data_IF_867352960965
#
_entry.id   IF_867352960965
#
_cell.length_a   1.000
_cell.length_b   1.000
_cell.length_c   1.000
_cell.angle_alpha   90.00
_cell.angle_beta   90.00
_cell.angle_gamma   90.00
#
_symmetry.space_group_name_H-M   'P 1'
#
loop_
_entity.id
_entity.type
_entity.pdbx_description
1 polymer ?
#
# COMPACT_ATOMS: atom_id res chain seq x y z
N UNK A 1 58.05 42.00 22.97
CA UNK A 1 56.72 41.57 24.00
C UNK A 1 55.71 41.10 22.78
N UNK A 2 54.45 40.47 23.09
CA UNK A 2 53.61 40.05 22.66
C UNK A 2 53.99 39.76 20.92
N UNK A 3 53.49 38.69 20.22
CA UNK A 3 53.15 37.25 20.49
C UNK A 3 52.01 37.40 19.72
N UNK A 4 52.43 36.90 17.91
CA UNK A 4 51.46 36.72 17.03
C UNK A 4 50.92 35.20 16.79
N UNK A 5 49.38 35.25 17.48
CA UNK A 5 48.79 33.64 17.43
C UNK A 5 48.28 33.46 16.38
N UNK A 6 49.24 32.87 15.34
CA UNK A 6 48.15 32.15 14.21
C UNK A 6 47.40 31.17 14.62
N UNK A 7 45.74 31.23 14.24
CA UNK A 7 44.73 30.55 14.94
C UNK A 7 45.07 29.35 14.01
N UNK A 8 45.18 27.58 14.52
CA UNK A 8 45.25 26.85 13.40
C UNK A 8 43.83 26.40 13.58
N UNK A 9 43.48 26.50 11.92
CA UNK A 9 41.91 25.76 11.60
C UNK A 9 42.25 24.43 11.11
N UNK A 10 42.07 23.40 12.13
CA UNK A 10 41.95 21.76 11.72
C UNK A 10 40.77 21.81 10.99
N UNK A 11 40.96 21.59 9.95
CA UNK A 11 39.88 20.92 8.83
C UNK A 11 39.70 20.02 9.25
N UNK A 12 38.51 19.32 10.08
CA UNK A 12 37.93 18.17 10.04
C UNK A 12 37.53 17.45 8.86
N UNK A 13 38.26 16.89 8.09
CA UNK A 13 38.06 15.88 6.84
C UNK A 13 36.96 15.29 7.88
N UNK A 14 35.65 15.44 7.00
CA UNK A 14 34.55 14.44 6.73
C UNK A 14 34.54 13.35 5.81
N UNK A 15 35.41 12.45 6.38
CA UNK A 15 35.78 11.34 5.37
C UNK A 15 34.99 10.09 6.05
N UNK A 16 33.36 10.42 5.27
CA UNK A 16 32.70 8.92 5.55
C UNK A 16 32.81 8.18 4.49
N UNK A 17 33.84 7.16 4.97
CA UNK A 17 33.38 5.88 4.13
C UNK A 17 32.30 5.23 3.97
N UNK A 18 31.78 5.32 2.44
CA UNK A 18 30.52 4.29 2.31
C UNK A 18 31.06 2.60 2.80
N UNK A 19 30.24 2.45 3.84
CA UNK A 19 30.25 1.08 4.61
C UNK A 19 30.40 0.09 3.12
N UNK A 20 31.10 -0.36 3.43
CA UNK A 20 31.27 -1.72 2.12
C UNK A 20 29.65 -2.47 2.42
N UNK A 21 28.79 -2.54 1.68
CA UNK A 21 27.79 -4.02 1.93
C UNK A 21 28.88 -5.52 1.98
N UNK A 22 28.03 -6.07 3.08
CA UNK A 22 28.15 -7.64 3.54
C UNK A 22 28.10 -8.49 2.46
N UNK A 23 28.05 -9.50 2.49
CA UNK A 23 27.90 -10.72 1.54
C UNK A 23 26.15 -10.86 1.53
N UNK A 24 25.90 -10.76 2.29
CA UNK A 24 24.33 -11.29 2.80
C UNK A 24 23.55 -9.82 2.15
N UNK A 25 23.94 -9.02 2.57
CA UNK A 25 23.41 -7.31 2.04
C UNK A 25 23.13 -7.82 0.71
N UNK A 26 24.54 -7.94 -0.29
CA UNK A 26 24.83 -8.41 -1.41
C UNK A 26 24.09 -9.02 -2.01
N UNK A 27 23.93 -10.15 -1.76
CA UNK A 27 22.73 -11.21 -1.90
C UNK A 27 21.00 -10.96 -2.12
N UNK A 28 20.95 -10.19 -1.01
CA UNK A 28 19.55 -9.67 -0.49
C UNK A 28 19.19 -8.40 -1.97
N UNK A 29 20.41 -7.84 -2.01
CA UNK A 29 20.05 -6.36 -2.85
C UNK A 29 19.73 -6.94 -4.10
N UNK A 30 20.78 -8.34 -4.12
CA UNK A 30 20.57 -8.90 -6.05
C UNK A 30 18.89 -9.38 -5.84
N UNK A 31 18.24 -10.01 -4.98
CA UNK A 31 16.96 -10.71 -4.94
C UNK A 31 16.40 -9.64 -5.16
N UNK A 32 15.84 -8.65 -4.18
CA UNK A 32 15.39 -7.69 -4.14
C UNK A 32 14.92 -6.89 -5.76
N UNK A 33 16.30 -6.30 -5.98
CA UNK A 33 16.43 -5.27 -7.18
C UNK A 33 15.72 -6.47 -8.24
N UNK A 34 16.09 -7.74 -8.72
CA UNK A 34 15.82 -8.67 -9.37
C UNK A 34 14.37 -9.03 -9.09
N UNK A 35 13.62 -8.93 -8.41
CA UNK A 35 12.11 -8.95 -8.58
C UNK A 35 11.91 -7.57 -8.72
N UNK A 36 11.95 -6.45 -8.20
CA UNK A 36 11.29 -5.16 -8.78
C UNK A 36 11.51 -4.97 -9.95
N UNK A 37 12.57 -5.37 -10.86
CA UNK A 37 13.07 -4.95 -12.22
C UNK A 37 12.95 -5.75 -13.28
N UNK A 38 11.45 -7.23 -12.39
CA UNK A 38 11.45 -8.27 -13.29
C UNK A 38 10.37 -8.04 -14.77
N UNK A 39 9.52 -7.31 -15.08
CA UNK A 39 9.38 -6.56 -16.47
C UNK A 39 9.89 -6.01 -17.10
N UNK A 40 11.23 -5.65 -16.87
CA UNK A 40 12.78 -5.10 -18.11
C UNK A 40 13.22 -6.36 -18.30
N UNK A 41 13.97 -7.55 -17.62
CA UNK A 41 14.38 -8.47 -17.97
C UNK A 41 13.79 -9.50 -18.87
N UNK A 42 12.47 -9.46 -18.86
CA UNK A 42 11.53 -10.52 -19.81
C UNK A 42 11.31 -9.99 -21.41
N UNK A 43 11.03 -8.47 -21.23
CA UNK A 43 11.33 -7.86 -22.57
C UNK A 43 12.47 -7.48 -23.32
N UNK A 44 13.84 -7.37 -22.32
CA UNK A 44 15.15 -7.77 -23.29
C UNK A 44 15.11 -8.98 -24.10
N UNK A 45 14.41 -10.29 -23.61
CA UNK A 45 14.71 -11.76 -24.54
C UNK A 45 13.55 -11.42 -25.17
N UNK A 46 12.84 -10.46 -25.50
CA UNK A 46 11.59 -10.58 -26.60
C UNK A 46 12.13 -9.56 -27.74
N UNK A 47 13.14 -8.72 -27.64
CA UNK A 47 12.98 -7.42 -28.39
C UNK A 47 14.54 -6.62 -28.22
N UNK A 48 15.51 -6.48 -29.00
CA UNK A 48 16.19 -5.29 -29.21
C UNK A 48 15.56 -4.66 -29.83
N UNK A 49 14.71 -3.65 -29.49
CA UNK A 49 14.54 -2.50 -29.87
C UNK A 49 15.63 -1.26 -29.31
N UNK A 50 16.31 -0.59 -30.13
CA UNK A 50 17.32 0.29 -30.23
C UNK A 50 16.36 1.62 -30.29
N UNK A 51 16.39 2.36 -29.28
CA UNK A 51 15.69 3.82 -29.07
C UNK A 51 16.60 4.79 -30.27
N UNK A 52 15.83 5.17 -31.35
CA UNK A 52 16.49 6.19 -32.25
C UNK A 52 17.39 7.65 -31.44
N UNK A 53 17.44 7.68 -30.66
CA UNK A 53 18.57 8.67 -29.82
C UNK A 53 19.63 8.22 -29.23
N UNK A 54 19.73 6.59 -29.15
CA UNK A 54 21.51 6.34 -29.22
C UNK A 54 22.01 6.63 -27.69
N UNK A 55 21.17 7.02 -26.88
CA UNK A 55 21.26 6.75 -25.26
C UNK A 55 21.23 5.48 -24.58
N UNK A 56 22.33 5.04 -24.63
CA UNK A 56 22.45 3.47 -24.11
C UNK A 56 22.08 3.79 -22.87
N UNK A 57 21.00 3.67 -21.61
CA UNK A 57 20.81 3.90 -20.54
C UNK A 57 21.56 2.64 -19.49
N UNK A 58 22.96 3.23 -19.10
CA UNK A 58 23.73 2.27 -18.77
C UNK A 58 23.08 1.48 -17.39
N UNK A 59 22.34 0.47 -17.60
CA UNK A 59 22.32 0.01 -16.42
C UNK A 59 23.42 -0.10 -15.34
N UNK A 60 22.26 0.46 -13.75
CA UNK A 60 23.24 0.45 -12.68
C UNK A 60 24.04 0.59 -12.07
N UNK A 61 24.88 1.95 -12.67
CA UNK A 61 26.47 1.94 -11.80
C UNK A 61 25.75 1.89 -10.38
N UNK A 62 26.19 0.55 -10.14
CA UNK A 62 26.64 0.15 -8.46
C UNK A 62 26.05 1.41 -7.54
N UNK A 63 24.87 1.34 -6.83
CA UNK A 63 24.83 2.67 -6.23
C UNK A 63 23.52 3.26 -6.12
N UNK A 64 22.46 2.86 -6.97
CA UNK A 64 21.31 3.10 -7.16
C UNK A 64 20.13 2.47 -5.64
N UNK A 65 19.82 3.05 -4.80
CA UNK A 65 19.17 2.66 -3.43
C UNK A 65 17.70 1.99 -4.04
N UNK A 66 17.24 1.12 -3.84
CA UNK A 66 15.96 0.59 -4.72
C UNK A 66 14.65 1.13 -2.57
N UNK A 67 14.02 1.77 -3.32
CA UNK A 67 13.42 2.56 -2.14
C UNK A 67 11.45 2.04 -2.56
N UNK A 68 11.11 1.74 -1.00
CA UNK A 68 10.11 0.98 -1.51
C UNK A 68 9.26 1.97 -0.18
N UNK A 69 7.96 2.58 -0.88
CA UNK A 69 6.63 2.88 0.14
C UNK A 69 5.84 1.85 0.61
N UNK A 70 5.45 1.85 1.66
CA UNK A 70 4.47 0.72 2.15
C UNK A 70 3.57 1.41 2.45
N UNK A 71 3.24 2.16 2.86
CA UNK A 71 2.19 2.76 3.54
C UNK A 71 1.73 4.08 2.70
N UNK A 72 0.83 4.67 2.23
CA UNK A 72 0.43 5.93 1.30
C UNK A 72 -1.41 6.21 1.25
N UNK A 73 -1.63 7.04 1.32
CA UNK A 73 -3.38 7.27 0.94
C UNK A 73 -3.59 8.74 -0.17
N UNK A 74 -4.52 7.93 -0.87
CA UNK A 74 -5.13 8.89 -2.14
C UNK A 74 -6.05 9.55 -1.89
N UNK A 75 -6.88 10.27 -2.81
CA UNK A 75 -7.98 11.47 -2.90
C UNK A 75 -9.39 9.91 -2.97
N UNK A 76 -8.80 8.57 -2.86
CA UNK A 76 -10.11 7.87 -2.70
C UNK A 76 -10.62 7.09 -1.27
N UNK A 77 -9.41 7.27 -0.16
CA UNK A 77 -9.93 7.59 1.22
C UNK A 77 -10.06 9.31 1.18
N UNK A 78 -8.19 10.08 2.30
CA UNK A 78 -8.17 10.59 2.57
C UNK A 78 -6.82 11.34 2.64
N UNK A 79 -6.50 11.30 1.53
CA UNK A 79 -5.55 11.75 0.61
C UNK A 79 -5.74 12.85 0.05
N UNK A 80 -5.18 13.55 -0.26
CA UNK A 80 -4.98 15.29 -1.16
C UNK A 80 -4.49 15.00 -2.70
N UNK A 81 -4.03 13.74 -2.59
CA UNK A 81 -3.50 13.56 -4.50
C UNK A 81 -3.79 12.43 -5.21
N UNK A 82 -4.42 12.58 -5.99
CA UNK A 82 -5.29 11.26 -6.89
C UNK A 82 -4.17 10.45 -7.08
N UNK A 83 -4.46 8.97 -7.36
CA UNK A 83 -3.54 7.62 -7.12
C UNK A 83 -2.34 8.14 -8.26
N UNK A 84 -2.61 8.59 -9.86
CA UNK A 84 -1.58 9.54 -10.66
C UNK A 84 -0.78 10.32 -9.94
N UNK A 85 -1.69 11.88 -9.27
CA UNK A 85 -0.20 12.43 -8.35
C UNK A 85 0.56 11.94 -7.52
N UNK A 86 -0.14 10.90 -6.84
CA UNK A 86 0.47 10.06 -5.91
C UNK A 86 1.58 9.24 -6.25
N UNK A 87 1.61 8.20 -7.35
CA UNK A 87 2.79 7.56 -8.26
C UNK A 87 4.06 8.99 -8.82
N UNK A 88 3.50 9.69 -9.39
CA UNK A 88 4.25 11.24 -10.11
C UNK A 88 5.03 11.74 -8.93
N UNK A 89 4.45 11.48 -7.99
CA UNK A 89 5.47 12.07 -6.65
C UNK A 89 6.78 11.36 -5.98
N UNK A 90 5.50 10.07 -5.71
CA UNK A 90 6.69 9.10 -5.27
C UNK A 90 7.91 8.78 -6.33
N UNK A 91 7.82 8.69 -7.80
CA UNK A 91 8.90 8.43 -8.25
C UNK A 91 10.00 9.67 -8.17
N UNK A 92 9.15 10.79 -8.16
CA UNK A 92 10.20 12.05 -8.65
C UNK A 92 11.35 11.88 -6.81
N UNK A 93 10.38 11.40 -5.79
CA UNK A 93 11.42 10.85 -4.93
C UNK A 93 12.02 9.73 -4.54
N UNK A 94 12.41 8.90 -6.23
CA UNK A 94 13.04 7.62 -6.47
C UNK A 94 12.20 6.12 -6.00
N UNK A 95 11.08 6.63 -5.72
CA UNK A 95 10.59 5.37 -4.98
C UNK A 95 10.18 4.35 -6.44
N UNK A 96 10.56 2.69 -6.31
CA UNK A 96 10.66 2.21 -6.88
C UNK A 96 9.33 1.08 -7.04
N UNK A 97 8.87 0.89 -5.92
CA UNK A 97 7.98 0.27 -5.37
C UNK A 97 6.72 0.89 -4.10
N UNK A 98 5.38 1.26 -4.90
CA UNK A 98 4.65 1.65 -3.88
C UNK A 98 3.04 0.72 -3.24
N UNK A 99 2.99 0.88 -2.71
CA UNK A 99 1.84 0.39 -1.61
C UNK A 99 0.86 1.43 -1.86
N UNK A 100 -0.20 1.37 -2.53
CA UNK A 100 -1.05 2.32 -2.62
C UNK A 100 -2.19 1.36 -1.34
N UNK A 101 -2.27 2.25 0.09
CA UNK A 101 -3.23 1.41 1.34
C UNK A 101 -4.31 2.32 1.71
N UNK A 102 -5.16 2.68 1.04
CA UNK A 102 -6.33 3.81 0.60
C UNK A 102 -7.12 3.29 2.26
N UNK A 103 -7.83 3.79 3.19
CA UNK A 103 -8.58 3.51 3.96
C UNK A 103 -9.84 3.11 3.67
N UNK A 104 -10.05 1.86 3.85
CA UNK A 104 -11.25 0.75 3.37
C UNK A 104 -11.36 0.83 2.26
N UNK A 105 -10.41 0.86 1.29
CA UNK A 105 -10.89 0.66 0.06
C UNK A 105 -9.65 0.35 -0.70
N UNK A 106 -10.01 -0.14 -2.25
CA UNK A 106 -8.93 -0.61 -3.38
C UNK A 106 -8.85 0.25 -4.38
N UNK A 107 -9.64 1.22 -4.70
CA UNK A 107 -10.92 1.54 -5.57
C UNK A 107 -9.32 2.28 -6.49
N UNK A 108 -8.91 3.16 -5.53
CA UNK A 108 -7.64 4.30 -6.28
C UNK A 108 -6.31 2.59 -7.20
N UNK A 109 -6.67 1.65 -7.08
CA UNK A 109 -5.43 0.91 -7.00
C UNK A 109 -5.13 0.63 -8.89
N UNK A 110 -6.72 0.66 -9.32
CA UNK A 110 -6.27 0.51 -10.96
C UNK A 110 -5.59 1.78 -11.56
N UNK A 111 -5.99 2.92 -11.04
CA UNK A 111 -5.43 4.28 -11.38
C UNK A 111 -3.81 4.52 -11.33
N UNK A 112 -3.67 3.85 -9.87
CA UNK A 112 -2.29 3.61 -9.63
C UNK A 112 -1.15 2.77 -10.30
N UNK A 113 -1.94 1.72 -10.40
CA UNK A 113 -1.00 0.92 -11.54
C UNK A 113 -0.60 1.21 -12.94
N UNK A 114 -2.00 2.03 -13.62
CA UNK A 114 -2.02 2.59 -14.94
C UNK A 114 -0.88 3.66 -15.15
N UNK A 115 -0.54 4.55 -13.97
CA UNK A 115 0.06 5.57 -14.00
C UNK A 115 1.51 5.10 -13.79
N UNK A 116 2.03 3.93 -13.04
CA UNK A 116 3.28 3.29 -12.54
C UNK A 116 3.72 3.11 -13.93
N UNK A 117 3.12 2.25 -14.77
CA UNK A 117 3.69 2.19 -16.35
C UNK A 117 4.56 3.21 -16.41
N UNK A 118 4.39 4.02 -16.90
CA UNK A 118 4.92 4.89 -17.33
C UNK A 118 6.24 5.64 -16.17
N UNK A 119 6.63 5.22 -15.57
CA UNK A 119 7.72 5.13 -14.90
C UNK A 119 8.34 4.15 -14.22
N UNK A 120 8.04 2.99 -14.64
CA UNK A 120 8.57 1.72 -14.80
C UNK A 120 8.66 1.84 -13.02
N UNK A 121 7.23 1.68 -12.34
CA UNK A 121 6.96 1.64 -10.95
C UNK A 121 6.30 0.51 -10.78
N UNK A 122 6.68 -0.12 -9.73
CA UNK A 122 5.78 -1.22 -9.31
C UNK A 122 4.39 -0.66 -8.41
N UNK A 123 3.33 -0.84 -8.32
CA UNK A 123 2.55 -1.12 -7.52
C UNK A 123 1.91 -2.39 -6.20
N UNK A 124 2.02 -2.04 -5.29
CA UNK A 124 1.72 -3.42 -4.20
C UNK A 124 0.08 -3.27 -4.29
N UNK A 125 -0.80 -3.33 -5.00
CA UNK A 125 -2.26 -3.80 -4.21
C UNK A 125 -2.57 -3.97 -2.66
N UNK A 126 -2.91 -2.62 -1.79
CA UNK A 126 -3.25 -2.48 -0.26
C UNK A 126 -4.59 -1.76 -0.14
N UNK A 127 -4.34 -1.79 1.19
CA UNK A 127 -5.77 -1.09 1.70
C UNK A 127 -5.34 -1.06 3.20
N UNK A 128 -5.37 0.31 3.79
CA UNK A 128 -5.07 0.39 5.79
C UNK A 128 -7.20 0.06 5.97
N UNK A 129 -7.35 -1.10 6.60
CA UNK A 129 -8.38 -1.81 7.22
C UNK A 129 -8.68 -1.26 8.91
N UNK A 130 -9.85 -0.25 8.71
CA UNK A 130 -10.07 0.34 10.24
C UNK A 130 -10.79 -0.42 11.22
N UNK A 131 -9.96 -1.04 11.86
CA UNK A 131 -10.83 -1.72 13.12
C UNK A 131 -10.63 -1.41 14.75
N UNK A 132 -11.16 -2.08 14.96
CA UNK A 132 -11.14 -1.69 17.10
C UNK A 132 -10.28 -3.51 17.68
N UNK A 133 -9.51 -3.17 18.67
CA UNK A 133 -9.59 -3.84 19.32
C UNK A 133 -10.46 -3.70 20.52
N UNK A 134 -10.71 -5.06 21.22
CA UNK A 134 -11.80 -5.23 22.45
C UNK A 134 -11.06 -6.17 23.29
N UNK A 135 -10.81 -5.92 24.53
CA UNK A 135 -10.11 -6.78 25.37
C UNK A 135 -11.54 -7.33 26.05
N UNK A 136 -11.65 -7.79 26.42
CA UNK A 136 -12.52 -9.75 26.86
C UNK A 136 -12.94 -8.99 28.20
N UNK A 137 -12.69 -8.00 29.36
CA UNK A 137 -13.07 -7.31 29.91
C UNK A 137 -12.86 -5.67 30.00
N UNK A 138 -13.91 -5.25 30.14
CA UNK A 138 -14.57 -3.92 30.60
C UNK A 138 -13.46 -2.68 29.99
N UNK A 139 -12.63 -3.28 29.57
CA UNK A 139 -11.69 -2.23 29.03
C UNK A 139 -12.32 -1.16 27.46
N UNK A 140 -12.13 -0.16 27.30
CA UNK A 140 -12.48 0.80 26.25
C UNK A 140 -11.85 -0.02 24.96
N UNK A 141 -12.93 0.47 23.91
CA UNK A 141 -12.57 0.02 22.56
C UNK A 141 -11.08 0.93 21.79
N UNK A 142 -10.34 0.11 21.73
CA UNK A 142 -8.99 0.93 20.46
C UNK A 142 -9.39 0.80 19.10
N UNK A 143 -9.04 1.93 18.98
CA UNK A 143 -9.31 1.74 17.37
C UNK A 143 -7.61 1.40 16.68
N UNK A 144 -7.61 0.41 15.93
CA UNK A 144 -6.35 -0.62 15.36
C UNK A 144 -6.96 -0.76 13.85
N UNK A 145 -5.35 -0.41 13.28
CA UNK A 145 -5.02 -0.29 11.58
C UNK A 145 -4.41 -1.56 11.27
N UNK A 146 -5.26 -2.13 10.43
CA UNK A 146 -4.17 -3.54 9.81
C UNK A 146 -4.13 -3.02 8.06
N UNK A 147 -2.20 -2.94 7.78
CA UNK A 147 -2.55 -3.07 6.47
C UNK A 147 -2.55 -4.23 5.66
N UNK A 148 -3.33 -4.11 4.53
CA UNK A 148 -3.55 -5.80 3.70
C UNK A 148 -2.14 -5.15 2.60
N UNK A 149 -1.45 -6.65 2.03
CA UNK A 149 -0.71 -5.85 0.83
C UNK A 149 -1.10 -7.62 0.02
N UNK A 150 -1.65 -7.16 -0.90
CA UNK A 150 -2.26 -8.52 -2.15
C UNK A 150 -1.09 -8.39 -3.59
N UNK A 151 -1.47 -9.17 -3.87
CA UNK A 151 -0.36 -9.13 -5.03
C UNK A 151 -0.94 -8.67 -6.05
N UNK A 152 -0.39 -8.66 -7.36
CA UNK A 152 -1.26 -7.87 -8.77
C UNK A 152 -2.62 -7.97 -8.71
N UNK A 153 -3.11 -9.83 -8.66
CA UNK A 153 -4.15 -9.92 -8.96
C UNK A 153 -5.38 -9.51 -8.20
N UNK A 154 -4.84 -9.35 -7.06
CA UNK A 154 -5.64 -8.57 -5.96
C UNK A 154 -5.97 -10.22 -4.90
N UNK A 155 -7.12 -9.85 -3.89
CA UNK A 155 -7.68 -10.66 -3.43
C UNK A 155 -8.66 -11.86 -3.49
N UNK A 156 -7.80 -13.08 -3.48
CA UNK A 156 -8.76 -14.25 -4.02
C UNK A 156 -10.46 -14.12 -3.76
N UNK A 157 -10.51 -13.56 -3.69
CA UNK A 157 -12.48 -13.44 -2.96
C UNK A 157 -12.43 -11.76 -2.79
N UNK A 158 -12.07 -11.66 -3.79
CA UNK A 158 -12.43 -10.15 -4.19
C UNK A 158 -13.90 -9.22 -3.37
N UNK A 159 -14.84 -10.20 -3.76
CA UNK A 159 -16.18 -9.91 -3.87
C UNK A 159 -16.58 -9.62 -1.78
N UNK A 160 -15.58 -10.46 -0.98
CA UNK A 160 -16.41 -10.61 0.48
C UNK A 160 -15.10 -9.55 0.87
N UNK A 161 -14.21 -9.15 0.60
CA UNK A 161 -13.12 -8.50 1.52
C UNK A 161 -13.96 -6.87 0.92
N UNK A 162 -14.32 -6.81 -0.54
CA UNK A 162 -14.89 -5.42 -0.28
C UNK A 162 -16.51 -4.90 -0.12
N UNK A 163 -17.06 -6.36 0.03
CA UNK A 163 -18.13 -6.46 0.50
C UNK A 163 -18.02 -5.60 2.70
N UNK A 164 -16.77 -6.62 3.27
CA UNK A 164 -16.61 -6.34 4.32
C UNK A 164 -15.73 -4.74 4.44
N UNK A 165 -14.95 -3.96 3.66
CA UNK A 165 -14.91 -2.74 3.67
C UNK A 165 -15.95 -1.81 3.29
N UNK A 166 -17.15 -2.39 2.83
CA UNK A 166 -18.19 -1.88 2.50
C UNK A 166 -18.84 -1.00 3.81
N UNK A 167 -19.21 -2.06 4.28
CA UNK A 167 -19.30 -2.31 5.38
C UNK A 167 -19.04 -1.25 6.14
N UNK A 168 -17.59 -0.68 6.51
CA UNK A 168 -16.86 -0.60 7.66
C UNK A 168 -16.76 1.09 6.63
N UNK A 169 -16.95 1.22 5.69
CA UNK A 169 -17.27 2.77 5.18
C UNK A 169 -18.98 3.20 5.32
N UNK A 170 -19.39 2.24 5.43
CA UNK A 170 -20.85 2.98 5.51
C UNK A 170 -21.31 3.34 6.92
N UNK A 171 -20.49 2.43 8.30
CA UNK A 171 -20.22 2.81 9.30
C UNK A 171 -19.56 4.38 9.68
N UNK A 172 -18.64 4.39 9.18
CA UNK A 172 -17.75 5.46 8.36
C UNK A 172 -18.62 6.88 8.13
N UNK A 173 -19.57 6.56 6.98
CA UNK A 173 -20.24 7.80 6.91
C UNK A 173 -21.21 8.45 8.06
N UNK A 174 -21.95 7.12 8.87
CA UNK A 174 -22.91 7.41 10.01
C UNK A 174 -21.94 8.19 10.77
N UNK A 175 -20.77 7.99 10.98
CA UNK A 175 -20.13 8.05 12.19
C UNK A 175 -19.75 9.99 11.97
N UNK A 176 -19.76 10.20 10.56
CA UNK A 176 -19.16 11.63 9.79
C UNK A 176 -20.35 11.99 10.10
N UNK A 177 -21.61 11.73 9.78
CA UNK A 177 -22.66 12.72 10.03
C UNK A 177 -22.68 12.98 11.53
N UNK A 178 -23.15 11.93 12.52
CA UNK A 178 -22.73 12.19 13.68
C UNK A 178 -22.10 13.18 14.40
N UNK A 179 -20.61 13.63 14.06
CA UNK A 179 -19.90 14.20 14.39
C UNK A 179 -20.35 15.89 13.94
N UNK A 180 -20.82 15.83 12.40
CA UNK A 180 -21.84 17.25 12.31
C UNK A 180 -22.53 17.56 13.15
N UNK A 181 -23.56 16.74 13.29
CA UNK A 181 -24.35 16.84 14.70
C UNK A 181 -24.36 17.38 15.69
N UNK A 182 -23.11 17.17 16.30
CA UNK A 182 -22.38 17.08 17.45
C UNK A 182 -21.77 18.74 17.38
N UNK A 183 -21.12 18.76 16.28
CA UNK A 183 -20.72 19.75 15.97
C UNK A 183 -21.69 21.07 16.11
N UNK A 184 -22.70 21.31 15.15
CA UNK A 184 -23.96 21.89 15.24
C UNK A 184 -24.32 22.27 16.33
N UNK A 185 -24.73 21.16 17.58
CA UNK A 185 -24.84 21.66 18.87
C UNK A 185 -23.93 22.25 19.69
N UNK A 186 -22.37 21.98 19.61
CA UNK A 186 -21.79 23.40 20.20
C UNK A 186 -21.70 24.60 19.39
N UNK A 187 -22.56 24.67 18.51
CA UNK A 187 -22.82 26.06 17.88
C UNK A 187 -21.28 26.41 16.63
N UNK A 188 -20.80 25.34 15.94
CA UNK A 188 -20.37 24.96 15.19
C UNK A 188 -20.76 24.68 13.73
N UNK A 189 -21.67 25.41 13.19
CA UNK A 189 -22.71 24.91 12.19
C UNK A 189 -22.06 24.28 11.02
N UNK A 190 -21.66 22.97 10.55
CA UNK A 190 -21.20 22.27 9.24
C UNK A 190 -22.50 22.00 8.64
N UNK A 191 -22.65 22.07 6.91
CA UNK A 191 -23.21 21.08 6.11
C UNK A 191 -22.98 20.04 6.17
N UNK A 192 -23.62 19.36 6.04
CA UNK A 192 -23.32 17.66 5.87
C UNK A 192 -22.59 17.59 3.87
N UNK A 193 -23.15 18.49 3.15
CA UNK A 193 -22.87 18.91 1.65
C UNK A 193 -21.31 19.33 1.46
N UNK A 194 -20.87 20.21 2.25
CA UNK A 194 -19.49 20.98 2.55
C UNK A 194 -18.43 19.62 2.76
N UNK A 195 -18.96 18.88 3.77
CA UNK A 195 -18.33 17.65 4.38
C UNK A 195 -17.87 16.62 3.35
N UNK A 196 -18.99 16.22 2.88
CA UNK A 196 -19.02 15.03 1.53
C UNK A 196 -18.92 15.69 0.12
N UNK A 197 -18.58 16.72 -0.16
CA UNK A 197 -18.14 17.53 -1.34
C UNK A 197 -16.63 17.87 -1.38
N UNK A 198 -15.94 18.25 -0.02
CA UNK A 198 -14.74 17.89 1.06
C UNK A 198 -14.18 16.05 0.51
N UNK A 199 -15.01 15.61 0.80
CA UNK A 199 -14.54 14.17 0.75
C UNK A 199 -14.92 13.78 -0.65
N UNK A 200 -15.26 13.81 -1.70
CA UNK A 200 -15.47 13.58 -2.96
C UNK A 200 -16.60 12.22 -3.23
N UNK A 201 -16.96 12.24 -4.30
CA UNK A 201 -17.43 11.08 -4.64
C UNK A 201 -17.56 9.85 -4.34
N UNK A 202 -17.94 8.53 -3.78
CA UNK A 202 -17.75 7.21 -3.60
C UNK A 202 -16.65 7.50 -2.50
N UNK A 203 -15.96 8.66 -1.56
CA UNK A 203 -15.44 8.40 -0.23
C UNK A 203 -16.22 8.66 0.79
N UNK A 204 -16.22 7.66 1.76
CA UNK A 204 -16.51 7.62 2.93
C UNK A 204 -16.32 8.69 3.73
N UNK A 205 -16.67 9.98 4.16
CA UNK A 205 -15.94 10.76 4.67
C UNK A 205 -15.43 10.58 6.25
N UNK A 206 -14.30 10.44 6.68
CA UNK A 206 -13.91 10.33 8.13
C UNK A 206 -13.62 11.85 8.34
N UNK A 207 -12.55 11.47 9.87
CA UNK A 207 -12.51 12.37 10.64
C UNK A 207 -12.08 13.63 10.15
N UNK A 208 -11.11 13.15 8.94
CA UNK A 208 -9.96 14.48 8.49
C UNK A 208 -10.95 15.21 7.77
N UNK A 209 -11.73 14.78 7.32
CA UNK A 209 -12.48 15.60 6.30
C UNK A 209 -13.96 16.17 7.24
N UNK A 210 -13.88 15.93 8.18
CA UNK A 210 -14.77 16.83 8.94
C UNK A 210 -13.98 17.64 9.39
N UNK A 211 -12.59 17.83 9.83
CA UNK A 211 -11.32 18.99 10.21
C UNK A 211 -11.60 19.57 8.92
N UNK A 212 -11.41 19.41 7.89
CA UNK A 212 -11.33 20.20 6.41
C UNK A 212 -12.14 21.25 6.70
N UNK A 213 -13.57 20.52 6.75
CA UNK A 213 -14.70 21.58 6.55
C UNK A 213 -14.95 22.53 7.69
N UNK A 214 -14.31 22.00 8.85
CA UNK A 214 -14.02 23.01 10.12
C UNK A 214 -13.05 23.89 9.99
N UNK A 215 -11.97 23.88 9.25
CA UNK A 215 -10.59 24.42 8.81
C UNK A 215 -11.42 25.58 7.63
N UNK A 216 -12.15 25.17 6.14
CA UNK A 216 -12.58 25.70 5.01
C UNK A 216 -13.78 26.90 5.31
N UNK A 217 -14.54 26.82 6.97
CA UNK A 217 -15.04 27.13 7.47
C UNK A 217 -15.19 28.40 8.89
N UNK A 218 -13.46 28.30 8.63
CA UNK A 218 -13.31 29.31 10.00
C UNK A 218 -13.59 29.24 10.78
N UNK A 219 -14.22 27.97 11.76
CA UNK A 219 -13.98 27.80 13.03
C UNK A 219 -12.53 27.23 13.68
N UNK A 220 -11.63 26.24 13.08
CA UNK A 220 -10.37 26.48 13.32
C UNK A 220 -9.40 26.69 12.22
N UNK A 221 -8.18 27.14 13.17
CA UNK A 221 -6.97 27.48 12.25
C UNK A 221 -6.32 26.65 11.43
N UNK A 222 -6.56 25.61 12.24
CA UNK A 222 -5.37 24.50 10.98
C UNK A 222 -6.03 23.15 11.81
N UNK A 223 -5.52 21.84 10.74
CA UNK A 223 -5.91 20.29 11.28
C UNK A 223 -5.71 20.08 12.89
N UNK A 224 -4.91 20.54 12.99
CA UNK A 224 -4.09 20.30 14.54
C UNK A 224 -4.96 20.72 15.41
N UNK A 225 -5.79 22.28 15.26
CA UNK A 225 -6.54 22.59 16.32
C UNK A 225 -7.85 21.96 16.45
N UNK A 226 -8.08 20.93 15.01
CA UNK A 226 -9.72 20.60 14.74
C UNK A 226 -9.65 19.53 15.64
N UNK A 227 -8.23 18.67 15.54
CA UNK A 227 -7.97 17.20 16.21
C UNK A 227 -8.32 17.60 17.62
N UNK A 228 -7.38 18.81 18.13
CA UNK A 228 -6.69 18.76 19.85
C UNK A 228 -8.23 18.94 20.43
N UNK A 229 -9.27 19.90 19.93
CA UNK A 229 -10.54 20.46 20.40
C UNK A 229 -11.57 19.65 20.50
N UNK A 230 -11.48 18.81 19.51
CA UNK A 230 -13.27 18.76 19.51
C UNK A 230 -13.19 17.45 19.05
N UNK A 231 -11.97 16.60 17.53
CA UNK A 231 -12.43 15.65 17.28
C UNK A 231 -11.21 14.80 17.79
N UNK A 232 -10.74 14.96 18.69
CA UNK A 232 -9.90 13.78 19.65
C UNK A 232 -10.69 12.92 19.71
N UNK A 233 -10.08 11.67 20.62
CA UNK A 233 -11.03 10.28 21.04
C UNK A 233 -11.42 10.76 22.58
N UNK A 234 -12.89 10.37 22.62
CA UNK A 234 -13.22 10.88 23.31
C UNK A 234 -13.80 12.79 23.59
N UNK A 235 -13.84 13.37 22.57
CA UNK A 235 -13.85 14.58 22.37
C UNK A 235 -15.04 15.28 22.21
N UNK A 236 -15.70 16.38 22.23
CA UNK A 236 -17.13 16.87 22.32
C UNK A 236 -17.47 16.22 20.90
N UNK A 237 -16.84 16.77 19.84
CA UNK A 237 -17.30 16.21 18.52
C UNK A 237 -16.82 14.61 18.23
N UNK A 238 -16.25 14.31 18.78
CA UNK A 238 -15.54 12.93 18.43
C UNK A 238 -16.83 12.00 18.24
N UNK A 239 -17.26 10.97 17.30
CA UNK A 239 -17.93 9.64 17.70
C UNK A 239 -17.65 8.50 17.51
N UNK A 240 -18.07 7.43 18.01
CA UNK A 240 -17.40 6.13 17.78
C UNK A 240 -18.15 5.40 16.78
N UNK A 241 -17.91 4.68 15.73
CA UNK A 241 -17.89 3.82 14.48
C UNK A 241 -18.29 1.91 15.32
N UNK A 242 -18.91 1.48 14.13
CA UNK A 242 -18.81 -0.17 14.29
C UNK A 242 -18.09 -0.37 13.43
N UNK A 243 -16.62 -0.09 13.88
CA UNK A 243 -15.64 -1.15 12.75
C UNK A 243 -15.77 -2.36 13.58
N UNK A 244 -15.13 -3.23 12.26
CA UNK A 244 -15.10 -5.19 12.94
C UNK A 244 -14.50 -4.92 13.78
N UNK A 245 -13.90 -6.69 14.53
CA UNK A 245 -12.95 -6.88 15.35
C UNK A 245 -11.61 -7.04 14.72
N UNK A 246 -10.49 -5.98 15.02
CA UNK A 246 -9.05 -6.51 13.84
C UNK A 246 -8.76 -8.00 13.95
N UNK A 247 -9.11 -9.08 14.95
CA UNK A 247 -8.63 -10.47 14.41
C UNK A 247 -9.54 -10.94 13.15
N UNK A 248 -11.00 -10.41 13.22
CA UNK A 248 -12.00 -10.89 11.99
C UNK A 248 -10.97 -10.34 10.88
N UNK A 249 -10.30 -8.90 10.74
CA UNK A 249 -9.41 -8.37 9.55
C UNK A 249 -8.32 -9.04 9.24
N UNK A 250 -7.61 -8.96 9.95
CA UNK A 250 -6.58 -10.38 10.27
C UNK A 250 -6.59 -11.46 9.15
N UNK A 251 -7.79 -11.95 9.68
CA UNK A 251 -8.08 -13.68 9.11
C UNK A 251 -8.44 -13.40 7.74
N UNK A 252 -9.25 -12.24 7.24
CA UNK A 252 -10.19 -12.28 6.51
C UNK A 252 -8.73 -12.19 5.07
N UNK A 253 -8.04 -11.19 5.48
CA UNK A 253 -7.18 -10.77 4.51
C UNK A 253 -6.00 -12.30 4.57
N UNK A 254 -5.90 -12.80 5.29
CA UNK A 254 -5.20 -14.56 5.20
C UNK A 254 -5.98 -15.35 4.19
N UNK A 255 -7.18 -15.73 4.37
CA UNK A 255 -7.76 -16.04 3.64
C UNK A 255 -8.31 -15.33 2.45
N UNK A 256 -8.30 -14.36 1.89
CA UNK A 256 -8.25 -13.71 0.80
C UNK A 256 -6.69 -13.62 -0.02
N UNK A 257 -5.75 -14.47 0.26
CA UNK A 257 -4.42 -14.37 -0.10
C UNK A 257 -3.87 -12.93 0.11
N UNK A 258 -3.67 -12.46 1.42
CA UNK A 258 -2.64 -11.06 1.90
C UNK A 258 -2.24 -11.26 3.04
N UNK A 259 -1.34 -10.22 2.97
CA UNK A 259 -0.30 -10.45 4.03
C UNK A 259 -0.89 -9.41 4.93
N UNK A 260 -1.11 -9.68 6.19
CA UNK A 260 -1.28 -8.39 7.34
C UNK A 260 -0.20 -8.25 8.10
N UNK A 261 -1.02 -6.65 8.69
CA UNK A 261 1.06 -5.75 9.18
C UNK A 261 -0.08 -4.41 9.73
N UNK A 262 0.60 -4.58 10.79
CA UNK A 262 -0.38 -3.94 12.24
C UNK A 262 0.52 -2.57 11.60
N UNK A 263 -0.43 -1.60 11.31
CA UNK A 263 -0.03 0.16 11.13
C UNK A 263 0.20 0.99 12.13
N UNK A 264 1.55 1.72 12.12
CA UNK A 264 2.05 2.95 13.22
C UNK A 264 1.35 2.33 14.76
N UNK A 265 1.71 1.20 15.09
CA UNK A 265 1.92 0.92 16.87
C UNK A 265 2.17 1.84 18.12
N UNK A 266 2.65 2.71 17.14
CA UNK A 266 3.10 4.21 18.57
C UNK A 266 1.66 5.04 18.53
N UNK A 267 0.63 4.82 17.91
CA UNK A 267 -0.49 5.12 18.26
C UNK A 267 -1.54 4.86 19.19
N UNK A 268 -1.00 3.77 19.09
CA UNK A 268 -1.93 2.84 20.26
C UNK A 268 -1.53 2.80 22.01
N UNK A 269 -2.03 3.13 22.70
CA UNK A 269 -2.35 3.33 23.93
C UNK A 269 -1.99 1.86 24.64
N UNK A 270 -2.59 0.85 24.35
CA UNK A 270 -1.76 -0.22 24.92
C UNK A 270 -1.47 -1.84 23.66
N UNK A 271 -0.20 -1.58 23.04
CA UNK A 271 0.57 -2.35 22.07
C UNK A 271 0.70 -3.81 21.97
N UNK A 272 1.27 -3.91 23.60
CA UNK A 272 1.88 -5.66 23.87
C UNK A 272 0.51 -6.00 23.68
N UNK A 273 -0.38 -6.18 24.48
CA UNK A 273 -1.74 -7.26 24.40
C UNK A 273 -2.12 -7.42 22.69
N UNK A 274 -2.15 -6.74 22.09
CA UNK A 274 -2.78 -6.13 20.53
C UNK A 274 -1.99 -7.11 20.31
N UNK A 275 -0.71 -6.84 19.92
CA UNK A 275 0.04 -7.26 19.09
C UNK A 275 0.08 -8.80 19.31
N UNK A 276 0.42 -9.66 20.83
CA UNK A 276 0.09 -10.80 20.95
C UNK A 276 -1.06 -11.38 20.51
N UNK A 277 -2.62 -10.63 20.62
CA UNK A 277 -3.86 -11.13 19.96
C UNK A 277 -3.55 -11.17 18.27
N UNK A 278 -3.06 -10.32 17.83
CA UNK A 278 -3.04 -10.35 16.27
C UNK A 278 -1.84 -11.25 15.97
N UNK A 279 -0.67 -11.52 16.64
CA UNK A 279 0.06 -12.75 16.54
C UNK A 279 -0.57 -14.04 15.82
N UNK A 280 -1.37 -14.30 17.21
CA UNK A 280 -2.00 -15.42 17.71
C UNK A 280 -2.92 -15.85 16.31
N UNK A 281 -3.48 -14.73 15.58
CA UNK A 281 -4.50 -14.46 14.83
C UNK A 281 -4.02 -14.63 13.74
N UNK A 282 -2.43 -14.47 12.88
CA UNK A 282 -1.84 -14.67 11.34
C UNK A 282 -1.37 -13.46 11.26
N UNK A 283 -0.96 -12.36 11.94
CA UNK A 283 -0.47 -11.15 11.80
C UNK A 283 0.74 -11.53 11.32
N UNK A 284 1.51 -11.17 10.12
CA UNK A 284 2.72 -11.26 9.23
C UNK A 284 3.86 -10.14 9.87
N UNK A 285 3.66 -8.92 10.15
CA UNK A 285 4.55 -7.55 10.34
C UNK A 285 3.33 -6.52 11.18
N UNK A 286 4.70 -5.69 11.75
CA UNK A 286 4.46 -4.46 12.33
C UNK A 286 5.34 -3.36 11.55
N UNK A 287 4.77 -2.10 11.90
CA UNK A 287 5.41 -1.15 11.63
C UNK A 287 6.32 -0.67 13.00
N UNK A 288 7.60 -0.43 12.23
CA UNK A 288 8.29 -0.04 12.62
C UNK A 288 9.69 0.91 12.37
N UNK A 289 9.71 1.40 11.35
CA UNK A 289 10.35 2.62 10.44
C UNK A 289 9.43 3.27 10.30
N UNK A 290 10.13 5.01 10.76
CA UNK A 290 9.20 5.79 10.17
C UNK A 290 10.42 7.06 9.83
N UNK A 291 10.06 7.91 8.98
CA UNK A 291 10.84 9.07 8.67
C UNK A 291 12.01 9.52 9.12
N UNK A 292 11.79 9.36 10.98
CA UNK A 292 12.90 9.33 12.00
C UNK A 292 13.53 8.90 12.33
N UNK A 293 13.39 7.74 11.77
CA UNK A 293 14.27 6.54 12.05
C UNK A 293 13.44 5.43 12.38
N UNK A 294 14.44 4.03 13.38
CA UNK A 294 13.86 2.66 13.69
C UNK A 294 13.07 2.86 14.75
N UNK A 295 12.22 2.75 15.48
CA UNK A 295 11.91 2.61 17.08
C UNK A 295 12.07 1.12 17.14
N UNK A 296 13.11 1.22 18.57
CA UNK A 296 13.48 0.00 18.91
C UNK A 296 12.85 -0.58 19.71
N UNK A 297 11.81 0.02 20.62
CA UNK A 297 10.87 -0.37 21.34
C UNK A 297 9.94 -1.58 20.71
N UNK A 298 9.40 -1.17 19.40
CA UNK A 298 8.54 -1.94 18.20
C UNK A 298 9.58 -2.90 17.81
N UNK A 299 10.64 -2.44 17.41
CA UNK A 299 11.69 -3.86 16.50
C UNK A 299 11.82 -4.87 17.99
N UNK A 300 12.05 -4.78 19.10
CA UNK A 300 12.22 -5.65 19.89
C UNK A 300 10.71 -6.16 20.27
N UNK A 301 9.73 -5.86 20.37
CA UNK A 301 8.65 -6.33 20.19
C UNK A 301 8.33 -7.57 18.66
N UNK A 302 8.71 -7.23 17.58
CA UNK A 302 8.84 -7.89 16.49
C UNK A 302 9.60 -8.61 16.65
N UNK A 303 10.85 -8.79 17.25
CA UNK A 303 11.77 -10.09 17.31
C UNK A 303 11.07 -10.93 18.07
N UNK A 304 10.06 -10.18 19.20
CA UNK A 304 9.96 -11.66 20.70
C UNK A 304 8.86 -12.05 19.94
N UNK A 305 7.96 -11.66 18.70
CA UNK A 305 6.43 -12.40 18.25
C UNK A 305 6.94 -12.95 16.85
N UNK A 306 8.04 -12.82 16.45
CA UNK A 306 8.59 -13.47 14.89
C UNK A 306 7.95 -12.83 13.85
N UNK A 307 7.53 -10.81 14.49
CA UNK A 307 7.15 -10.42 13.28
C UNK A 307 8.10 -9.77 12.30
N UNK A 308 7.56 -9.73 10.99
CA UNK A 308 8.42 -8.78 10.15
C UNK A 308 8.84 -7.30 10.49
N UNK A 309 9.26 -6.37 10.37
CA UNK A 309 10.06 -5.19 10.71
C UNK A 309 9.47 -4.02 9.43
N UNK A 310 8.54 -3.90 9.48
CA UNK A 310 8.49 -2.83 8.17
C UNK A 310 7.92 -1.46 8.45
N UNK A 311 7.29 -0.26 7.23
CA UNK A 311 7.17 0.97 7.69
C UNK A 311 6.80 1.71 6.45
N UNK A 312 5.82 2.47 6.37
CA UNK A 312 6.01 3.49 5.11
C UNK A 312 5.63 4.81 6.09
N UNK A 313 5.47 5.80 4.73
CA UNK A 313 5.53 7.21 5.26
C UNK A 313 3.96 7.72 6.27
N UNK A 314 3.18 7.15 5.73
CA UNK A 314 1.79 7.31 6.18
C UNK A 314 1.47 8.80 5.50
N UNK A 315 1.75 8.63 3.97
CA UNK A 315 1.70 9.84 3.38
C UNK A 315 0.26 10.11 2.71
N UNK A 316 -0.11 11.46 3.30
CA UNK A 316 -1.46 11.82 2.81
C UNK A 316 -1.54 12.79 1.83
N UNK A 317 -0.18 13.79 1.40
CA UNK A 317 0.13 15.29 0.78
C UNK A 317 -0.89 16.40 1.76
N UNK A 318 -1.34 16.36 2.85
CA UNK A 318 -1.53 17.20 3.88
C UNK A 318 -0.73 18.68 3.74
N UNK A 319 0.64 18.61 2.78
CA UNK A 319 1.89 19.56 2.96
C UNK A 319 2.11 20.04 4.59
N UNK A 320 3.01 20.94 4.10
CA UNK A 320 4.10 21.63 5.28
C UNK A 320 4.68 20.81 6.18
N UNK A 321 5.51 20.86 7.31
CA UNK A 321 7.13 20.23 7.75
C UNK A 321 6.58 18.78 8.51
N UNK A 322 5.30 18.62 8.70
CA UNK A 322 4.88 17.76 9.90
C UNK A 322 4.27 16.58 9.58
N UNK A 323 3.85 16.10 8.06
CA UNK A 323 4.40 15.20 7.21
C UNK A 323 5.24 14.66 6.70
N UNK A 324 5.54 13.10 6.88
CA UNK A 324 6.35 12.60 6.09
C UNK A 324 6.44 12.26 4.76
N UNK A 325 7.52 12.81 3.78
CA UNK A 325 7.23 12.51 2.38
C UNK A 325 7.30 10.98 1.94
N UNK A 326 6.72 10.60 0.86
CA UNK A 326 6.87 9.78 0.49
C UNK A 326 8.33 9.18 -0.17
N UNK A 327 8.89 8.13 0.40
CA UNK A 327 10.09 7.09 0.29
C UNK A 327 11.16 7.61 1.48
N UNK A 328 10.01 8.80 2.54
CA UNK A 328 11.33 9.16 2.84
C UNK A 328 11.85 8.25 3.79
N UNK A 329 11.21 7.02 4.22
CA UNK A 329 11.06 5.95 5.44
C UNK A 329 12.39 4.90 4.81
N UNK A 330 13.53 4.97 5.37
CA UNK A 330 14.85 4.39 4.80
C UNK A 330 14.64 2.68 5.85
N UNK A 331 14.00 1.64 4.59
CA UNK A 331 14.23 0.77 4.97
C UNK A 331 15.00 -0.01 4.44
N UNK A 332 15.97 -1.05 5.64
CA UNK A 332 17.31 -1.60 4.87
C UNK A 332 16.93 -2.69 4.24
N UNK A 333 17.84 -3.26 2.90
CA UNK A 333 17.86 -3.97 2.33
C UNK A 333 17.39 -5.40 2.79
N UNK A 334 17.86 -5.87 3.61
CA UNK A 334 17.83 -7.36 4.61
C UNK A 334 15.87 -6.96 5.26
N UNK A 335 15.55 -6.20 5.62
CA UNK A 335 13.98 -5.72 5.59
C UNK A 335 13.19 -6.19 4.00
N UNK A 336 13.39 -5.54 3.56
CA UNK A 336 12.82 -6.03 2.19
C UNK A 336 13.05 -7.05 1.75
N UNK A 337 14.09 -7.94 1.72
CA UNK A 337 14.44 -9.14 1.31
C UNK A 337 13.85 -9.96 2.33
N UNK A 338 13.55 -10.34 3.53
CA UNK A 338 12.76 -10.42 4.41
C UNK A 338 11.16 -10.16 3.93
N UNK A 339 10.49 -9.39 3.68
CA UNK A 339 9.50 -9.14 3.49
C UNK A 339 8.80 -9.76 2.28
N UNK A 340 9.96 -9.77 1.15
CA UNK A 340 9.53 -10.49 -0.14
C UNK A 340 9.62 -12.29 0.01
N UNK A 341 10.18 -12.57 1.11
CA UNK A 341 10.73 -14.13 1.43
C UNK A 341 9.43 -14.59 1.70
N UNK A 342 8.28 -13.93 2.71
CA UNK A 342 7.06 -14.13 3.28
C UNK A 342 6.10 -13.75 2.06
N UNK A 343 6.19 -12.30 1.46
CA UNK A 343 5.13 -12.52 0.32
C UNK A 343 4.89 -13.01 -0.37
N UNK A 344 5.71 -13.27 -0.87
CA UNK A 344 5.89 -13.67 -2.67
C UNK A 344 5.57 -15.49 -2.80
N UNK A 345 5.79 -16.35 -1.36
CA UNK A 345 4.59 -17.49 -2.05
C UNK A 345 3.36 -17.20 -1.53
N UNK A 346 2.74 -16.19 -0.51
CA UNK A 346 1.59 -15.81 -0.01
C UNK A 346 0.61 -15.24 -1.70
N UNK A 347 1.63 -14.29 -2.34
CA UNK A 347 0.78 -14.04 -3.18
C UNK A 347 0.84 -15.05 -4.45
N UNK A 348 1.91 -16.10 -4.95
CA UNK A 348 1.86 -17.06 -6.21
C UNK A 348 0.47 -17.73 -5.56
N UNK A 349 0.79 -18.14 -4.27
CA UNK A 349 -0.48 -18.98 -3.93
C UNK A 349 -1.91 -18.72 -4.45
N UNK A 350 -1.82 -17.14 -3.72
CA UNK A 350 -3.04 -16.79 -4.41
C UNK A 350 -3.56 -16.48 -5.71
N UNK A 351 -2.21 -16.22 -6.61
CA UNK A 351 -2.67 -16.22 -8.12
C UNK A 351 -2.16 -17.40 -8.65
N UNK A 352 -2.35 -18.60 -8.15
CA UNK A 352 -2.34 -19.99 -8.34
C UNK A 352 -4.00 -20.00 -8.50
N UNK A 353 -4.36 -20.06 -7.09
CA UNK A 353 -6.08 -20.47 -6.63
C UNK A 353 -6.79 -19.67 -7.58
N UNK A 354 -6.50 -18.31 -8.34
CA UNK A 354 -7.05 -17.34 -8.73
C UNK A 354 -7.21 -18.03 -10.27
N UNK A 355 -5.60 -18.76 -10.73
CA UNK A 355 -6.08 -19.01 -12.26
C UNK A 355 -6.78 -20.54 -12.04
N UNK A 356 -6.92 -21.46 -10.67
CA UNK A 356 -7.63 -22.36 -10.99
C UNK A 356 -8.32 -22.56 -11.15
N UNK A 357 -9.41 -21.30 -10.43
CA UNK A 357 -10.56 -20.88 -10.58
C UNK A 357 -11.18 -20.76 -12.16
N UNK A 358 -10.20 -19.75 -12.57
CA UNK A 358 -10.58 -19.40 -14.11
C UNK A 358 -10.23 -20.74 -15.08
N UNK A 359 -9.57 -22.00 -14.97
CA UNK A 359 -9.51 -23.07 -15.82
C UNK A 359 -10.88 -23.69 -15.35
N UNK A 360 -11.56 -24.00 -14.27
CA UNK A 360 -12.44 -24.42 -14.36
C UNK A 360 -13.68 -23.62 -14.62
N UNK A 361 -13.86 -22.84 -14.33
CA UNK A 361 -14.61 -21.86 -15.27
C UNK A 361 -14.22 -20.66 -15.89
N UNK A 362 -13.65 -21.15 -17.22
CA UNK A 362 -13.41 -19.52 -18.02
C UNK A 362 -14.54 -18.45 -18.08
N UNK A 363 -15.60 -18.43 -17.52
CA UNK A 363 -16.38 -16.94 -17.79
C UNK A 363 -15.33 -15.53 -17.69
N UNK A 364 -16.07 -14.71 -18.51
CA UNK A 364 -15.54 -13.28 -18.31
C UNK A 364 -15.24 -12.72 -16.46
N UNK A 365 -16.44 -13.35 -15.82
CA UNK A 365 -15.93 -12.59 -14.49
C UNK A 365 -14.71 -12.83 -13.97
N UNK A 366 -14.59 -14.13 -13.99
CA UNK A 366 -13.17 -14.80 -13.33
C UNK A 366 -12.07 -14.27 -13.85
N UNK A 367 -12.07 -13.33 -15.29
CA UNK A 367 -10.99 -13.18 -16.16
C UNK A 367 -10.55 -11.55 -15.24
N UNK A 368 -11.97 -10.61 -15.38
CA UNK A 368 -12.38 -10.05 -14.97
C UNK A 368 -11.64 -9.52 -13.15
N UNK A 369 -11.71 -10.72 -12.84
CA UNK A 369 -11.01 -10.90 -11.53
C UNK A 369 -9.51 -10.98 -11.41
N UNK A 370 -8.80 -11.79 -12.15
CA UNK A 370 -7.58 -11.77 -12.28
C UNK A 370 -6.82 -10.42 -12.95
N UNK A 371 -7.95 -10.22 -13.93
CA UNK A 371 -6.85 -8.38 -14.52
C UNK A 371 -7.77 -7.44 -13.88
N UNK A 372 -8.18 -7.45 -12.37
CA UNK A 372 -9.21 -6.41 -11.80
C UNK A 372 -8.06 -5.30 -11.37
N UNK A 373 -7.13 -5.27 -10.81
CA UNK A 373 -5.84 -4.00 -11.02
C UNK A 373 -5.06 -4.24 -11.57
N UNK A 374 -4.63 -4.85 -12.46
CA UNK A 374 -3.77 -4.77 -13.54
C UNK A 374 -4.76 -4.78 -15.21
N UNK A 375 -5.24 -3.45 -15.63
CA UNK A 375 -5.92 -3.05 -16.93
C UNK A 375 -4.82 -3.99 -17.62
N UNK A 376 -5.18 -4.67 -18.72
CA UNK A 376 -4.11 -5.23 -19.80
C UNK A 376 -3.80 -4.07 -20.99
N UNK A 377 -2.60 -3.17 -20.77
CA UNK A 377 -2.59 -1.99 -21.49
C UNK A 377 -2.26 -3.04 -22.79
N UNK A 378 -3.80 -3.67 -24.05
CA UNK A 378 -3.34 -3.12 -25.26
C UNK A 378 -3.13 -2.09 -25.58
N UNK A 379 -1.80 -2.05 -25.63
CA UNK A 379 -0.63 -0.75 -26.77
C UNK A 379 -1.76 -0.95 -27.89
N UNK A 380 -2.55 0.07 -28.24
CA UNK A 380 -3.01 0.48 -29.86
C UNK A 380 -1.95 -0.09 -30.86
N UNK A 381 -2.17 -1.94 -30.98
CA UNK A 381 -0.54 -2.14 -31.42
C UNK A 381 -0.12 -3.71 -31.34
N UNK A 382 -1.05 -3.91 -29.71
CA UNK A 382 -0.11 -5.29 -29.71
C UNK A 382 -1.56 -6.22 -29.88
N UNK A 383 -1.24 -7.32 -30.60
CA UNK A 383 -2.28 -8.10 -30.91
C UNK A 383 -3.19 -8.68 -30.28
N UNK A 384 -5.08 -8.77 -30.29
CA UNK A 384 -5.86 -9.31 -29.01
C UNK A 384 -5.25 -9.73 -28.64
N UNK A 385 -5.37 -10.35 -26.84
CA UNK A 385 -5.64 -12.16 -26.39
C UNK A 385 -5.79 -12.92 -27.39
N UNK A 386 -5.37 -13.88 -27.96
CA UNK A 386 -5.76 -14.65 -28.38
C UNK A 386 -6.33 -16.27 -27.80
N UNK A 387 -5.81 -16.33 -27.02
CA UNK A 387 -5.52 -17.64 -26.04
C UNK A 387 -5.49 -17.78 -24.57
N UNK A 388 -5.94 -18.27 -23.47
CA UNK A 388 -5.72 -18.71 -22.10
C UNK A 388 -4.29 -18.20 -22.01
N UNK A 389 -3.88 -18.55 -22.50
CA UNK A 389 -1.72 -18.87 -22.38
C UNK A 389 -1.35 -17.09 -22.30
N UNK A 390 -1.71 -16.01 -23.46
CA UNK A 390 -1.05 -14.73 -22.78
C UNK A 390 -1.80 -14.04 -22.05
N UNK A 391 -2.76 -14.61 -21.31
CA UNK A 391 -3.19 -13.86 -19.91
C UNK A 391 -1.56 -14.17 -19.22
N UNK A 392 -1.24 -15.26 -18.71
CA UNK A 392 -0.09 -16.03 -17.95
C UNK A 392 0.85 -15.61 -18.78
N UNK A 393 1.51 -15.36 -20.17
CA UNK A 393 2.66 -15.25 -20.06
C UNK A 393 3.09 -13.70 -20.41
N UNK A 394 2.30 -12.85 -20.30
CA UNK A 394 1.62 -11.41 -19.99
C UNK A 394 2.02 -10.46 -18.73
N UNK A 395 1.02 -11.45 -17.67
CA UNK A 395 1.20 -11.25 -16.06
C UNK A 395 1.65 -11.87 -15.12
N UNK A 396 1.82 -13.29 -15.35
CA UNK A 396 2.87 -13.82 -14.24
C UNK A 396 4.34 -13.41 -14.29
N UNK A 397 5.03 -13.06 -15.29
CA UNK A 397 6.26 -12.62 -15.04
C UNK A 397 6.80 -11.08 -14.63
N UNK A 398 5.57 -10.89 -14.27
CA UNK A 398 5.54 -8.94 -13.60
C UNK A 398 5.49 -9.38 -11.95
N UNK A 399 5.42 -10.22 -11.41
CA UNK A 399 4.93 -10.97 -10.15
C UNK A 399 6.02 -11.98 -10.04
N UNK A 400 6.39 -12.84 -10.51
CA UNK A 400 6.71 -14.06 -10.37
C UNK A 400 8.21 -14.59 -10.91
N UNK A 401 9.03 -15.02 -10.48
CA UNK A 401 10.34 -15.48 -11.03
C UNK A 401 10.03 -16.46 -12.19
N UNK A 402 10.78 -16.80 -13.15
CA UNK A 402 11.49 -18.12 -13.60
C UNK A 402 11.18 -19.47 -12.91
N UNK A 403 12.03 -19.49 -11.97
CA UNK A 403 11.70 -20.55 -11.12
C UNK A 403 10.55 -21.08 -10.32
N UNK A 404 9.96 -19.54 -9.95
CA UNK A 404 8.15 -20.01 -9.22
C UNK A 404 7.10 -20.13 -10.42
N UNK A 405 7.45 -19.78 -11.60
CA UNK A 405 6.90 -19.82 -12.90
C UNK A 405 6.81 -21.20 -13.51
N UNK A 406 8.01 -21.92 -13.22
CA UNK A 406 8.25 -23.19 -14.17
C UNK A 406 8.40 -24.50 -12.83
N UNK A 407 7.85 -24.37 -11.39
CA UNK A 407 6.99 -24.75 -10.60
C UNK A 407 5.88 -25.76 -11.27
N UNK A 408 5.82 -27.19 -11.57
CA UNK A 408 5.08 -28.39 -11.78
C UNK A 408 3.81 -27.66 -11.81
N UNK A 409 3.14 -27.27 -10.57
CA UNK A 409 1.72 -27.05 -10.68
C UNK A 409 1.39 -25.92 -11.57
N UNK A 410 2.77 -24.69 -12.26
CA UNK A 410 1.94 -23.75 -12.82
C UNK A 410 2.31 -24.59 -14.16
N UNK A 411 3.04 -25.48 -14.23
CA UNK A 411 2.89 -25.80 -15.85
C UNK A 411 1.81 -26.69 -16.51
N UNK A 412 1.34 -27.20 -14.74
CA UNK A 412 -0.03 -27.53 -15.48
C UNK A 412 -1.14 -27.34 -15.65
N UNK A 413 -1.32 -25.69 -14.88
CA UNK A 413 -2.10 -24.94 -14.82
C UNK A 413 -1.62 -24.42 -16.44
N UNK A 414 -0.75 -23.87 -17.04
CA UNK A 414 -0.32 -23.37 -18.13
C UNK A 414 -0.77 -24.12 -19.09
N UNK A 415 -0.62 -25.53 -19.45
CA UNK A 415 -0.80 -26.28 -20.47
C UNK A 415 -2.03 -26.53 -20.13
N UNK A 416 -3.21 -26.39 -19.34
CA UNK A 416 -4.38 -26.04 -19.61
C UNK A 416 -5.28 -25.16 -20.29
N UNK A 417 -4.69 -23.97 -19.75
CA UNK A 417 -4.70 -22.71 -20.08
C UNK A 417 -4.21 -22.22 -21.69
N UNK A 418 -3.66 -23.04 -22.47
CA UNK A 418 -2.97 -23.56 -23.85
C UNK A 418 -4.18 -23.99 -24.44
N UNK A 419 -4.66 -24.44 -24.16
CA UNK A 419 -6.22 -25.01 -24.95
C UNK A 419 -7.00 -24.22 -25.04
N UNK A 420 -7.16 -22.81 -24.20
CA UNK A 420 -8.43 -22.23 -23.96
C UNK A 420 -8.68 -21.23 -24.72
N UNK A 421 -9.82 -20.77 -25.92
CA UNK A 421 -9.77 -19.00 -26.33
C UNK A 421 -10.18 -18.23 -25.51
N UNK A 422 -9.51 -17.10 -25.77
CA UNK A 422 -10.15 -15.79 -24.84
C UNK A 422 -10.88 -15.26 -25.92
N UNK A 423 -12.48 -15.02 -25.19
CA UNK A 423 -13.10 -14.50 -26.13
C UNK A 423 -13.44 -12.97 -25.17
N UNK A 424 -12.44 -12.03 -25.26
CA UNK A 424 -12.65 -10.28 -24.89
C UNK A 424 -13.74 -9.58 -25.41
N UNK A 425 -15.03 -9.91 -25.42
CA UNK A 425 -15.88 -9.16 -25.90
C UNK A 425 -15.96 -8.22 -25.13
N UNK A 426 -15.78 -7.14 -26.03
CA UNK A 426 -16.01 -5.40 -25.48
C UNK A 426 -16.79 -5.45 -24.24
N UNK A 427 -16.73 -4.68 -22.93
CA UNK A 427 -17.78 -5.04 -22.06
C UNK A 427 -17.34 -3.91 -20.95
N UNK A 428 -16.83 -2.48 -21.25
CA UNK A 428 -16.68 -1.60 -20.58
C UNK A 428 -18.04 -1.15 -20.11
N UNK A 429 -19.11 -1.42 -18.82
CA UNK A 429 -19.69 -0.95 -18.34
C UNK A 429 -18.85 0.15 -17.45
N UNK A 430 -19.15 0.75 -17.70
CA UNK A 430 -18.91 2.30 -16.55
C UNK A 430 -19.71 2.10 -15.26
N UNK A 431 -18.79 1.46 -14.21
CA UNK A 431 -19.63 1.40 -12.75
C UNK A 431 -20.30 3.26 -12.79
N UNK A 432 -21.84 2.94 -13.50
CA UNK A 432 -21.87 4.04 -12.67
C UNK A 432 -22.30 4.64 -11.51
N UNK A 433 -22.00 5.81 -11.17
CA UNK A 433 -22.33 6.54 -10.14
C UNK A 433 -23.45 6.68 -9.42
N UNK A 434 -23.62 5.74 -8.57
CA UNK A 434 -25.42 6.37 -7.83
C UNK A 434 -24.41 6.77 -6.13
#
# INVERSE_FOLDING_TARGET
MAGNKAKDKKKKKRGGGKKKMTAEQHSAYKSVSEWVYLEQQHLTAASCVVDDFGVQKSFGRGGEKVVFELHSHSKHSDGFLSPTKLVERAHMNGVKVLALTDHDTMSGIPEAVDAARRFGMKIIPGVEISTIFSPSNFDLEEPVHILAYYSSCGPTRYEEIDKFLANIREGRYLRAKDMVLKLNKLKLPLKWEHVAKIAGNGVAPGRLHVARAMVEAGYVENLKQAFSRYLYDGGPAYSTGSEPLVEEAVQLIHETGGMAVLAHPWALKNPIPIIKKLKDAGLHGIEVYRSDGRLEAFSDLADTYGLLKLGGSDFHGRGGHSESELGSVNLPVLVLHEFLKIARPIWCGAIKDMLEIYVEDPSDSNLARITRFGQMGISKGSSALNCGKDLIDHYLPLWMTKEEIQNVDFEDIKLKLSHMSINMSAGIVPMGTK
#
